data_IF_442676457891
#
_entry.id   IF_442676457891
#
_cell.length_a   1.000
_cell.length_b   1.000
_cell.length_c   1.000
_cell.angle_alpha   90.00
_cell.angle_beta   90.00
_cell.angle_gamma   90.00
#
_symmetry.space_group_name_H-M   'P 1'
#
loop_
_entity.id
_entity.type
_entity.pdbx_description
1 polymer ?
#
# COMPACT_ATOMS: atom_id res chain seq x y z
N UNK A 1 -5.64 26.36 -24.72
CA UNK A 1 -4.61 26.06 -24.04
C UNK A 1 -4.02 26.10 -22.13
N UNK A 2 -4.33 27.73 -22.45
CA UNK A 2 -3.84 28.17 -20.94
C UNK A 2 -5.05 27.77 -19.76
N UNK A 3 -6.24 27.51 -19.88
CA UNK A 3 -6.96 27.25 -18.66
C UNK A 3 -7.26 25.41 -18.12
N UNK A 4 -7.11 24.57 -19.91
CA UNK A 4 -6.88 23.37 -19.26
C UNK A 4 -5.31 22.98 -18.71
N UNK A 5 -4.15 23.59 -18.46
CA UNK A 5 -2.57 23.95 -18.07
C UNK A 5 -3.16 24.12 -16.75
N UNK A 6 -3.82 25.16 -16.45
CA UNK A 6 -3.82 25.42 -14.87
C UNK A 6 -5.32 24.40 -13.98
N UNK A 7 -5.98 23.75 -14.76
CA UNK A 7 -6.80 22.72 -14.18
C UNK A 7 -5.98 21.54 -13.57
N UNK A 8 -5.39 21.26 -14.35
CA UNK A 8 -4.24 20.22 -14.68
C UNK A 8 -3.06 20.46 -13.11
N UNK A 9 -2.62 21.76 -12.97
CA UNK A 9 -1.76 22.00 -12.11
C UNK A 9 -2.37 22.38 -10.58
N UNK A 10 -3.56 22.35 -10.67
CA UNK A 10 -4.57 22.61 -9.80
C UNK A 10 -4.36 21.45 -8.76
N UNK A 11 -5.12 20.36 -10.02
CA UNK A 11 -4.86 18.98 -9.27
C UNK A 11 -3.50 18.58 -8.68
N UNK A 12 -2.88 18.70 -9.24
CA UNK A 12 -1.53 18.31 -9.01
C UNK A 12 -1.18 18.88 -7.86
N UNK A 13 -1.62 20.07 -8.03
CA UNK A 13 -1.26 20.88 -6.51
C UNK A 13 -2.07 20.59 -4.74
N UNK A 14 -3.35 20.18 -5.29
CA UNK A 14 -4.38 19.40 -4.58
C UNK A 14 -4.03 17.69 -4.26
N UNK A 15 -3.67 17.04 -4.83
CA UNK A 15 -2.83 15.92 -4.75
C UNK A 15 -1.99 15.98 -3.75
N UNK A 16 -0.76 16.76 -4.12
CA UNK A 16 0.76 17.32 -3.54
C UNK A 16 0.18 17.21 -2.00
N UNK A 17 -0.62 18.41 -1.57
CA UNK A 17 -1.55 19.19 -0.46
C UNK A 17 -2.08 17.84 0.35
N UNK A 18 -2.45 16.76 -0.38
CA UNK A 18 -3.52 16.11 0.27
C UNK A 18 -2.24 15.07 0.86
N UNK A 19 -1.33 14.56 0.16
CA UNK A 19 -0.39 13.49 -0.23
C UNK A 19 0.63 13.88 0.85
N UNK A 20 0.73 14.73 0.95
CA UNK A 20 2.34 15.68 2.25
C UNK A 20 1.05 15.69 3.15
N UNK A 21 0.18 16.27 3.89
CA UNK A 21 -0.73 16.41 4.48
C UNK A 21 -0.85 15.36 5.22
N UNK A 22 -1.26 13.88 3.88
CA UNK A 22 -1.69 12.92 4.91
C UNK A 22 -0.49 12.43 5.29
N UNK A 23 0.48 12.33 4.64
CA UNK A 23 1.95 11.58 5.34
C UNK A 23 2.20 12.16 6.61
N UNK A 24 2.21 13.78 6.78
CA UNK A 24 2.57 14.16 8.03
C UNK A 24 1.80 13.79 9.40
N UNK A 25 0.19 13.89 9.34
CA UNK A 25 -0.64 13.46 10.04
C UNK A 25 -0.16 12.06 10.52
N UNK A 26 -0.72 11.24 9.59
CA UNK A 26 -1.14 9.57 9.05
C UNK A 26 0.41 8.83 9.43
N UNK A 27 1.42 9.60 9.05
CA UNK A 27 2.74 8.80 9.58
C UNK A 27 2.74 7.45 10.82
N UNK A 28 2.42 8.02 11.74
CA UNK A 28 2.96 7.64 13.15
C UNK A 28 1.80 6.64 13.32
N UNK A 29 0.55 7.20 13.75
CA UNK A 29 -0.42 6.68 13.46
C UNK A 29 -0.52 4.88 12.86
N UNK A 30 -0.18 4.93 11.64
CA UNK A 30 0.00 3.60 10.80
C UNK A 30 1.04 2.83 11.11
N UNK A 31 2.12 3.64 11.35
CA UNK A 31 3.06 2.61 11.38
C UNK A 31 2.99 1.70 13.07
N UNK A 32 2.09 2.90 13.86
CA UNK A 32 2.19 2.28 15.32
C UNK A 32 1.12 0.68 15.13
N UNK A 33 0.15 0.53 13.90
CA UNK A 33 -0.54 -0.24 13.44
C UNK A 33 0.20 -1.05 13.43
N UNK A 34 0.91 -0.72 12.10
CA UNK A 34 1.93 -2.08 11.32
C UNK A 34 2.59 -2.67 12.16
N UNK A 35 3.60 -1.76 13.21
CA UNK A 35 4.28 -2.66 13.88
C UNK A 35 3.44 -3.42 15.18
N UNK A 36 2.28 -3.43 15.52
CA UNK A 36 1.63 -3.86 16.45
C UNK A 36 1.12 -4.98 15.50
N UNK A 37 0.82 -5.12 14.30
CA UNK A 37 0.13 -6.08 13.53
C UNK A 37 1.43 -7.18 12.75
N UNK A 38 2.51 -6.63 12.52
CA UNK A 38 3.62 -7.38 12.69
C UNK A 38 4.15 -8.45 14.06
N UNK A 39 4.03 -7.33 15.16
CA UNK A 39 3.74 -8.69 15.98
C UNK A 39 2.96 -9.79 16.17
N UNK A 40 1.67 -9.49 15.93
CA UNK A 40 0.82 -10.34 15.79
C UNK A 40 0.80 -11.48 14.84
N UNK A 41 1.34 -11.48 13.63
CA UNK A 41 2.12 -12.09 12.58
C UNK A 41 3.32 -13.19 13.20
N UNK A 42 4.32 -12.25 13.90
CA UNK A 42 4.89 -12.97 14.74
C UNK A 42 4.92 -13.52 15.92
N UNK A 43 4.14 -14.20 15.68
CA UNK A 43 3.40 -15.33 16.94
C UNK A 43 4.17 -14.99 18.42
N UNK A 44 3.46 -15.28 19.43
CA UNK A 44 3.78 -15.21 21.13
C UNK A 44 4.93 -15.90 20.87
N UNK A 45 5.85 -15.72 21.19
CA UNK A 45 7.25 -16.66 21.83
C UNK A 45 8.06 -16.49 20.77
N UNK A 46 7.88 -15.50 19.35
CA UNK A 46 9.00 -15.15 19.14
C UNK A 46 9.93 -14.19 19.86
N UNK A 47 11.12 -14.24 19.93
CA UNK A 47 12.20 -13.55 20.73
C UNK A 47 12.47 -11.57 19.87
N UNK A 48 11.04 -11.35 19.39
CA UNK A 48 10.94 -9.93 18.89
C UNK A 48 10.12 -9.38 19.78
N UNK A 49 10.45 -8.33 20.32
CA UNK A 49 9.18 -6.88 21.40
C UNK A 49 9.38 -5.90 20.48
N UNK A 50 8.15 -5.19 20.80
CA UNK A 50 8.42 -3.75 20.61
C UNK A 50 9.05 -2.74 21.69
N UNK A 51 9.85 -1.83 21.22
CA UNK A 51 10.48 -0.70 22.10
C UNK A 51 9.76 0.23 21.73
N UNK A 52 8.87 1.17 22.49
CA UNK A 52 8.35 1.95 21.79
C UNK A 52 6.76 1.83 21.09
N UNK A 53 6.34 2.74 20.02
CA UNK A 53 5.62 2.19 19.01
C UNK A 53 6.35 2.04 17.88
N UNK A 54 7.81 2.08 17.24
CA UNK A 54 8.08 2.22 15.96
C UNK A 54 9.42 1.75 15.66
N UNK A 55 9.94 0.90 17.23
CA UNK A 55 10.92 -0.03 17.43
C UNK A 55 10.78 -1.39 17.52
N UNK A 56 11.61 -2.25 16.66
CA UNK A 56 11.53 -3.46 17.49
C UNK A 56 13.05 -3.85 17.81
N UNK A 57 12.59 -4.93 19.27
CA UNK A 57 14.17 -5.01 19.64
C UNK A 57 14.19 -7.07 19.21
N UNK A 58 15.06 -6.90 18.29
CA UNK A 58 15.43 -8.45 17.90
C UNK A 58 16.11 -8.99 18.74
N UNK A 59 16.03 -10.07 19.41
CA UNK A 59 17.38 -11.34 20.08
C UNK A 59 17.24 -12.47 19.48
N UNK A 60 18.60 -12.76 18.24
CA UNK A 60 18.43 -13.65 17.50
C UNK A 60 18.85 -15.11 18.66
N UNK A 61 19.03 -16.35 18.33
CA UNK A 61 19.65 -16.95 19.33
C UNK A 61 20.71 -17.13 19.28
N UNK A 62 21.50 -17.26 17.83
CA UNK A 62 22.69 -17.24 17.60
C UNK A 62 23.81 -15.82 16.61
N UNK A 63 23.12 -15.03 17.11
CA UNK A 63 23.68 -13.64 16.72
C UNK A 63 23.62 -12.27 17.85
N UNK A 64 24.20 -11.37 17.64
CA UNK A 64 24.14 -9.84 18.41
C UNK A 64 22.61 -9.85 18.71
N UNK A 65 22.16 -9.40 20.01
CA UNK A 65 20.80 -8.73 20.02
C UNK A 65 20.71 -7.00 18.76
N UNK A 66 19.60 -7.01 18.19
CA UNK A 66 19.61 -5.35 17.63
C UNK A 66 18.18 -4.67 17.77
N UNK A 67 18.40 -3.46 17.48
CA UNK A 67 17.17 -2.81 17.30
C UNK A 67 17.32 -2.70 16.28
N UNK A 68 15.71 -2.73 15.31
CA UNK A 68 15.09 -2.63 14.17
C UNK A 68 14.41 -0.93 14.13
N UNK A 69 14.19 -0.08 13.27
CA UNK A 69 13.26 0.72 12.95
C UNK A 69 12.35 0.81 12.13
N UNK A 70 11.18 0.79 12.23
CA UNK A 70 10.27 0.91 11.13
C UNK A 70 10.19 2.85 10.85
N UNK A 71 10.83 2.97 9.69
CA UNK A 71 11.06 4.61 9.49
C UNK A 71 9.57 4.59 8.39
N UNK A 72 9.63 5.52 8.21
CA UNK A 72 8.17 6.07 7.36
C UNK A 72 8.09 5.57 5.75
N UNK A 73 9.64 5.23 5.03
CA UNK A 73 9.57 5.10 4.05
C UNK A 73 8.86 3.77 3.94
N UNK A 74 9.43 2.58 4.74
CA UNK A 74 8.60 1.14 5.14
C UNK A 74 7.55 1.70 5.30
N UNK A 75 6.70 2.13 5.72
CA UNK A 75 5.20 2.09 5.94
C UNK A 75 4.29 2.13 4.84
N UNK A 76 3.25 1.41 4.93
CA UNK A 76 2.15 1.10 3.45
C UNK A 76 1.64 2.20 3.48
N UNK A 77 1.93 3.65 4.11
CA UNK A 77 1.25 5.52 4.11
C UNK A 77 1.43 5.05 2.57
N UNK A 78 2.59 5.41 2.21
CA UNK A 78 3.39 5.89 1.01
C UNK A 78 2.50 5.70 -0.05
N UNK A 79 2.50 4.31 -0.70
CA UNK A 79 1.60 3.44 -1.61
C UNK A 79 -0.08 3.79 -1.37
N UNK A 80 -0.46 3.85 -0.23
CA UNK A 80 -1.87 4.01 -0.11
C UNK A 80 -2.23 5.48 -0.15
N UNK A 81 -1.52 6.72 0.34
CA UNK A 81 -1.61 7.71 0.06
C UNK A 81 -1.91 8.02 -1.78
N UNK A 82 -0.55 7.38 -2.57
CA UNK A 82 -0.91 7.85 -3.65
C UNK A 82 -2.18 6.89 -4.49
N UNK A 83 -2.44 5.64 -3.98
CA UNK A 83 -3.58 4.99 -4.26
C UNK A 83 -5.07 6.09 -3.89
N UNK A 84 -4.86 6.70 -2.82
CA UNK A 84 -6.16 7.71 -2.55
C UNK A 84 -5.87 8.82 -3.23
N UNK A 85 -4.17 9.79 -3.89
CA UNK A 85 -4.38 10.76 -4.54
C UNK A 85 -5.23 10.53 -6.10
N UNK A 86 -4.84 9.57 -6.55
CA UNK A 86 -5.55 8.37 -8.00
C UNK A 86 -6.81 8.17 -8.11
N UNK A 87 -7.48 8.09 -6.81
CA UNK A 87 -8.53 7.39 -6.70
C UNK A 87 -9.77 8.79 -6.39
N UNK A 88 -8.80 9.95 -6.03
CA UNK A 88 -9.78 10.86 -5.44
C UNK A 88 -9.50 11.85 -6.59
N UNK A 89 -8.72 12.04 -7.81
CA UNK A 89 -8.53 13.21 -8.59
C UNK A 89 -7.76 12.86 -9.99
N UNK A 90 -8.09 11.40 -10.10
CA UNK A 90 -7.47 10.97 -11.80
C UNK A 90 -9.40 10.44 -11.94
N UNK A 91 -9.62 9.37 -11.37
CA UNK A 91 -10.48 8.80 -11.69
C UNK A 91 -11.56 9.18 -11.54
N UNK A 92 -12.75 8.82 -12.23
CA UNK A 92 -14.26 9.69 -12.44
C UNK A 92 -15.41 8.76 -12.12
N UNK A 93 -16.22 9.19 -11.54
CA UNK A 93 -17.48 7.93 -11.34
C UNK A 93 -17.94 8.26 -10.19
N UNK A 94 -18.95 7.16 -9.37
CA UNK A 94 -20.08 7.08 -8.24
C UNK A 94 -18.68 7.06 -7.29
N UNK A 95 -18.81 7.95 -6.22
CA UNK A 95 -17.68 7.84 -4.96
C UNK A 95 -18.33 6.33 -3.90
N UNK A 96 -19.04 5.96 -3.63
CA UNK A 96 -18.96 4.74 -2.74
C UNK A 96 -18.19 3.83 -3.71
N UNK A 97 -18.12 3.59 -5.08
CA UNK A 97 -17.79 2.23 -5.82
C UNK A 97 -16.11 2.95 -5.64
N UNK A 98 -15.67 4.21 -5.72
CA UNK A 98 -14.28 4.61 -5.73
C UNK A 98 -13.77 4.09 -4.46
N UNK A 99 -14.32 4.45 -3.25
CA UNK A 99 -14.10 4.14 -2.05
C UNK A 99 -13.62 3.10 -1.87
N UNK A 100 -15.38 2.19 -2.21
CA UNK A 100 -14.78 0.56 -1.93
C UNK A 100 -13.66 0.38 -2.71
N UNK A 101 -13.36 0.41 -3.69
CA UNK A 101 -11.78 -0.01 -4.74
C UNK A 101 -10.98 0.55 -4.17
N UNK A 102 -10.72 1.87 -3.50
CA UNK A 102 -9.41 2.51 -2.70
C UNK A 102 -9.38 1.47 -1.40
N UNK A 103 -10.11 1.30 -0.82
CA UNK A 103 -10.69 0.55 0.24
C UNK A 103 -10.00 -0.52 -0.05
N UNK A 104 -10.28 -1.78 -0.61
CA UNK A 104 -9.61 -2.89 -1.35
C UNK A 104 -8.33 -3.08 -1.60
N UNK A 105 -8.08 -1.97 -2.69
CA UNK A 105 -6.87 -1.83 -2.47
C UNK A 105 -5.48 -1.48 -1.72
N UNK A 106 -5.70 -0.72 -0.63
CA UNK A 106 -5.49 0.02 0.48
C UNK A 106 -5.17 -0.96 1.42
N UNK A 107 -5.96 -2.29 1.54
CA UNK A 107 -5.86 -3.11 2.42
C UNK A 107 -5.46 -4.28 2.55
N UNK A 108 -5.23 -4.64 0.65
CA UNK A 108 -3.97 -5.65 0.25
C UNK A 108 -2.85 -4.97 0.63
N UNK A 109 -2.56 -3.94 0.02
CA UNK A 109 -1.08 -3.44 0.18
C UNK A 109 -1.18 -3.31 1.78
N UNK A 110 -1.87 -2.81 2.69
CA UNK A 110 -1.17 -2.65 3.81
C UNK A 110 -1.00 -4.09 4.46
N UNK A 111 -2.06 -5.43 4.24
CA UNK A 111 -1.56 -6.62 4.60
C UNK A 111 -0.12 -6.96 3.96
N UNK A 112 0.20 -7.07 2.86
CA UNK A 112 1.73 -7.50 2.37
C UNK A 112 2.43 -6.37 2.54
N UNK A 113 2.72 -5.31 3.15
CA UNK A 113 3.65 -4.32 3.66
C UNK A 113 3.40 -5.17 5.25
N UNK A 114 2.56 -5.50 5.90
CA UNK A 114 2.92 -6.16 7.27
C UNK A 114 3.79 -7.43 7.48
N UNK A 115 3.38 -8.42 6.37
CA UNK A 115 3.99 -9.32 6.00
C UNK A 115 5.45 -9.27 4.87
N UNK A 116 5.68 -8.17 4.55
CA UNK A 116 7.06 -7.76 4.35
C UNK A 116 8.18 -7.29 5.48
N UNK A 117 7.42 -6.67 6.34
CA UNK A 117 8.47 -6.19 7.55
C UNK A 117 8.42 -7.24 8.31
N UNK A 118 7.10 -8.43 9.15
CA UNK A 118 7.29 -9.46 9.61
C UNK A 118 8.27 -10.57 8.68
N UNK A 119 8.55 -10.85 7.77
CA UNK A 119 9.27 -11.43 6.87
C UNK A 119 10.72 -11.03 7.35
N UNK A 120 10.80 -9.72 7.06
CA UNK A 120 12.53 -8.86 7.27
C UNK A 120 13.11 -8.59 8.83
N UNK A 121 12.20 -9.18 9.81
CA UNK A 121 12.52 -9.32 10.92
C UNK A 121 12.91 -10.81 11.31
N UNK A 122 12.06 -11.49 10.43
CA UNK A 122 12.03 -13.18 10.62
C UNK A 122 13.93 -13.54 10.15
N UNK A 123 13.59 -12.96 8.52
CA UNK A 123 14.86 -13.32 8.28
C UNK A 123 16.18 -13.00 9.15
N UNK A 124 16.18 -11.40 9.71
CA UNK A 124 16.80 -11.04 11.19
C UNK A 124 17.31 -11.88 12.42
N UNK A 125 16.15 -12.70 12.86
CA UNK A 125 16.29 -13.73 13.82
C UNK A 125 17.17 -14.36 13.25
N UNK A 126 17.14 -14.96 12.16
CA UNK A 126 17.66 -16.30 11.50
C UNK A 126 19.20 -16.00 10.87
N UNK A 127 19.61 -14.65 10.18
CA UNK A 127 20.55 -14.20 9.65
C UNK A 127 21.31 -13.06 10.65
N UNK A 128 20.57 -12.73 11.55
CA UNK A 128 21.20 -11.35 12.13
C UNK A 128 20.97 -10.17 11.18
N UNK A 129 21.22 -8.65 11.61
CA UNK A 129 20.97 -7.51 11.54
C UNK A 129 21.14 -7.74 9.69
N UNK A 130 22.26 -7.73 9.74
CA UNK A 130 23.04 -7.63 8.38
C UNK A 130 22.33 -8.54 7.31
N UNK A 131 21.71 -9.68 7.66
CA UNK A 131 20.48 -10.25 6.76
C UNK A 131 19.45 -9.61 6.39
N UNK A 132 18.62 -9.12 7.55
CA UNK A 132 17.98 -8.31 7.47
C UNK A 132 17.76 -7.28 6.51
N UNK A 133 18.82 -6.20 6.76
CA UNK A 133 19.15 -5.35 5.94
C UNK A 133 19.11 -5.48 4.11
N UNK A 134 20.00 -6.81 3.82
CA UNK A 134 19.44 -6.93 2.28
C UNK A 134 18.36 -7.78 2.23
N UNK A 135 18.12 -8.33 2.84
CA UNK A 135 16.80 -9.24 2.77
C UNK A 135 15.82 -7.50 2.12
N UNK A 136 15.76 -7.23 2.92
CA UNK A 136 14.57 -5.88 3.58
C UNK A 136 14.98 -4.98 1.95
N UNK A 137 16.30 -4.44 1.23
CA UNK A 137 16.65 -3.30 0.43
C UNK A 137 16.62 -4.09 -0.66
N UNK A 138 16.59 -5.80 -1.05
CA UNK A 138 16.49 -6.20 -2.32
C UNK A 138 14.98 -7.12 -2.33
N UNK A 139 14.60 -8.14 -1.84
CA UNK A 139 13.61 -8.82 -2.09
C UNK A 139 12.43 -7.83 -1.21
N UNK A 140 12.52 -7.48 -0.32
CA UNK A 140 11.33 -6.48 0.36
C UNK A 140 11.22 -5.29 -0.91
N UNK A 141 12.16 -4.99 -0.77
CA UNK A 141 11.68 -3.83 -2.25
C UNK A 141 10.77 -3.87 -3.50
N UNK A 142 11.16 -5.19 -4.26
CA UNK A 142 10.70 -6.17 -5.25
C UNK A 142 9.58 -6.25 -4.80
N UNK A 143 8.92 -6.90 -4.08
CA UNK A 143 7.30 -7.45 -3.07
C UNK A 143 6.97 -5.66 -2.83
N UNK A 144 7.82 -4.84 -2.33
CA UNK A 144 7.13 -3.59 -2.13
C UNK A 144 6.44 -3.30 -3.67
N UNK A 145 7.22 -3.41 -4.55
CA UNK A 145 7.18 -2.71 -5.87
C UNK A 145 6.11 -3.39 -6.41
N UNK A 146 6.05 -4.76 -6.12
CA UNK A 146 4.77 -5.72 -6.80
C UNK A 146 3.71 -5.62 -6.48
N UNK A 147 3.32 -5.40 -4.73
CA UNK A 147 2.22 -5.54 -4.07
C UNK A 147 1.79 -4.12 -4.34
N UNK A 148 2.30 -3.06 -4.78
CA UNK A 148 1.81 -1.91 -5.10
C UNK A 148 0.90 -1.53 -6.33
N UNK A 149 1.95 -2.05 -7.42
CA UNK A 149 1.39 -2.37 -8.21
C UNK A 149 0.16 -3.45 -8.18
N UNK A 150 0.09 -4.11 -7.94
CA UNK A 150 -1.14 -5.45 -7.78
C UNK A 150 -2.39 -4.56 -7.25
N UNK A 151 -2.20 -3.79 -6.04
CA UNK A 151 -2.81 -3.20 -5.71
C UNK A 151 -3.71 -1.75 -6.79
N UNK A 152 -3.07 -1.52 -6.93
CA UNK A 152 -3.21 0.26 -8.16
C UNK A 152 -4.34 -0.65 -9.49
N UNK A 153 -3.34 -1.93 -10.05
CA UNK A 153 -3.93 -2.94 -10.69
C UNK A 153 -5.39 -3.32 -10.22
N UNK A 154 -5.71 -3.81 -9.35
CA UNK A 154 -6.76 -4.14 -8.50
C UNK A 154 -7.83 -3.16 -8.26
N UNK A 155 -7.68 -1.74 -7.76
CA UNK A 155 -7.65 -0.54 -8.06
C UNK A 155 -8.49 -0.11 -9.05
N UNK A 156 -8.08 0.03 -10.16
CA UNK A 156 -8.37 -0.27 -11.66
C UNK A 156 -9.17 -1.09 -12.01
N UNK A 157 -9.13 -2.73 -12.00
CA UNK A 157 -10.33 -3.46 -12.42
C UNK A 157 -11.43 -3.49 -11.41
N UNK A 158 -11.87 -2.91 -10.40
CA UNK A 158 -12.97 -2.31 -9.81
C UNK A 158 -13.58 -1.51 -9.48
N UNK A 159 -12.49 -0.72 -10.82
CA UNK A 159 -13.24 0.72 -11.28
C UNK A 159 -14.13 0.77 -12.38
N UNK A 160 -13.53 -0.19 -13.73
CA UNK A 160 -13.15 -0.18 -14.73
C UNK A 160 -14.75 -0.75 -15.59
N UNK A 161 -15.65 -0.10 -16.08
CA UNK A 161 -17.10 -0.30 -15.92
C UNK A 161 -16.90 -1.92 -16.39
N UNK A 162 -17.64 -2.83 -16.52
CA UNK A 162 -17.65 -3.69 -17.17
C UNK A 162 -18.58 -3.87 -18.36
N UNK A 163 -17.86 -4.27 -19.45
CA UNK A 163 -18.54 -4.07 -20.43
C UNK A 163 -19.33 -4.92 -20.62
N UNK A 164 -20.47 -4.36 -20.87
CA UNK A 164 -21.75 -4.58 -20.77
C UNK A 164 -21.93 -4.49 -22.08
N UNK A 165 -22.10 -5.52 -22.88
CA UNK A 165 -22.32 -5.72 -24.41
C UNK A 165 -23.09 -5.58 -24.55
N UNK A 166 -24.09 -4.55 -24.08
CA UNK A 166 -25.67 -4.32 -25.07
C UNK A 166 -25.07 -4.11 -26.76
N UNK A 167 -25.06 -4.72 -27.11
CA UNK A 167 -25.19 -4.79 -28.64
C UNK A 167 -26.65 -4.02 -28.71
N UNK A 168 -26.70 -2.38 -29.50
CA UNK A 168 -28.27 -1.91 -29.73
C UNK A 168 -28.94 -2.93 -30.03
N UNK A 169 -29.81 -3.24 -29.65
CA UNK A 169 -31.03 -4.01 -30.39
C UNK A 169 -31.38 -3.75 -31.90
N UNK A 170 -30.84 -2.53 -32.38
CA UNK A 170 -31.15 -1.61 -33.91
C UNK A 170 -30.19 -2.49 -34.78
N UNK A 171 -29.10 -3.73 -34.46
CA UNK A 171 -28.23 -4.70 -35.43
C UNK A 171 -29.20 -5.97 -35.51
N UNK A 172 -30.33 -5.89 -35.14
CA UNK A 172 -31.08 -7.59 -35.21
C UNK A 172 -31.86 -7.25 -36.29
N UNK A 173 -31.12 -7.09 -37.97
CA UNK A 173 -31.56 -7.00 -38.74
C UNK A 173 -32.11 -8.13 -39.30
N UNK A 174 -33.72 -8.53 -39.44
CA UNK A 174 -34.20 -9.67 -39.73
C UNK A 174 -35.61 -10.18 -39.60
N UNK A 175 -36.13 -8.71 -39.53
CA UNK A 175 -37.70 -8.66 -40.17
C UNK A 175 -38.20 -8.28 -40.86
N UNK A 176 -37.11 -8.32 -41.75
CA UNK A 176 -37.50 -7.89 -43.51
C UNK A 176 -36.66 -8.51 -44.15
N UNK A 177 -37.38 -10.41 -44.69
CA UNK A 177 -37.71 -10.68 -45.71
C UNK A 177 -38.39 -11.97 -45.81
#
# INVERSE_FOLDING_TARGET
MIRRRAVIAGLLAAALVVAFGGFLLLSDPLRALESRLVLDVLRPGQRVTLVGDHYFQVLPAHHTPFRAQLTPFCSSLVPVLALAAIAAFVVHGHWVRRSAALLTAATLVVICNVLRIAASLWVGLQVGARGLVLFHDWVGTLFGLGYTMIGFFLMLYLLLPRATTRIPRAARVSDVL
#
